data_IF_523958190717
#
_entry.id   IF_523958190717
#
_cell.length_a   1.000
_cell.length_b   1.000
_cell.length_c   1.000
_cell.angle_alpha   90.00
_cell.angle_beta   90.00
_cell.angle_gamma   90.00
#
_symmetry.space_group_name_H-M   'P 1'
#
loop_
_entity.id
_entity.type
_entity.pdbx_description
1 polymer ?
#
# COMPACT_ATOMS: atom_id res chain seq x y z
N UNK A 1 -16.27 5.98 -1.43
CA UNK A 1 -16.89 6.63 -0.72
C UNK A 1 -16.31 8.14 -0.33
N UNK A 2 -16.95 8.99 0.66
CA UNK A 2 -16.05 10.31 1.00
C UNK A 2 -14.96 9.98 1.38
N UNK A 3 -13.80 10.93 1.25
CA UNK A 3 -12.48 10.61 2.03
C UNK A 3 -12.23 10.60 3.41
N UNK A 4 -14.23 11.68 4.01
CA UNK A 4 -13.62 11.19 5.34
C UNK A 4 -14.29 10.09 5.85
N UNK A 5 -14.69 8.97 5.01
CA UNK A 5 -15.00 7.95 5.56
C UNK A 5 -13.79 6.67 5.92
N UNK A 6 -14.05 6.25 7.46
CA UNK A 6 -13.21 5.47 7.69
C UNK A 6 -13.59 3.78 7.72
N UNK A 7 -12.65 3.09 7.84
CA UNK A 7 -12.92 1.51 7.66
C UNK A 7 -13.49 1.02 8.92
N UNK A 8 -14.79 0.66 8.74
CA UNK A 8 -15.45 -0.19 10.56
C UNK A 8 -14.58 -0.78 10.89
N UNK A 9 -14.46 -0.57 12.47
CA UNK A 9 -13.35 -1.27 13.09
C UNK A 9 -13.56 -2.94 13.04
N UNK A 10 -14.71 -3.34 12.47
CA UNK A 10 -15.55 -4.64 12.97
C UNK A 10 -14.88 -5.45 11.35
N UNK A 11 -14.46 -4.84 10.50
CA UNK A 11 -14.07 -5.40 9.20
C UNK A 11 -12.78 -5.91 9.40
N UNK A 12 -12.66 -7.00 9.08
CA UNK A 12 -10.99 -7.90 8.86
C UNK A 12 -10.62 -6.88 7.59
N UNK A 13 -9.54 -6.81 7.52
CA UNK A 13 -8.39 -6.39 6.17
C UNK A 13 -8.88 -7.00 5.26
N UNK A 14 -9.03 -8.30 5.03
CA UNK A 14 -9.61 -8.78 3.50
C UNK A 14 -10.87 -8.99 3.15
N UNK A 15 -11.90 -8.01 3.78
CA UNK A 15 -13.02 -7.20 3.59
C UNK A 15 -13.24 -5.73 3.82
N UNK A 16 -12.09 -5.09 3.53
CA UNK A 16 -12.16 -3.65 3.14
C UNK A 16 -12.74 -3.41 2.07
N UNK A 17 -12.47 -2.27 1.82
CA UNK A 17 -12.64 -1.61 0.24
C UNK A 17 -11.72 -1.23 -0.32
N UNK A 18 -11.57 -1.19 -1.67
CA UNK A 18 -10.37 -0.76 -2.38
C UNK A 18 -10.29 1.11 -2.55
N UNK A 19 -9.26 1.52 -2.20
CA UNK A 19 -9.62 2.86 -2.12
C UNK A 19 -8.79 3.92 -3.27
N UNK A 20 -9.32 4.28 -4.42
CA UNK A 20 -8.65 4.80 -5.47
C UNK A 20 -7.38 6.18 -5.07
N UNK A 21 -7.82 6.90 -3.90
CA UNK A 21 -6.91 7.96 -3.50
C UNK A 21 -5.93 6.82 -2.46
N UNK A 22 -6.07 5.86 -1.80
CA UNK A 22 -5.31 5.80 -1.22
C UNK A 22 -3.81 5.11 -2.43
N UNK A 23 -4.40 4.44 -3.50
CA UNK A 23 -3.44 4.00 -4.43
C UNK A 23 -2.35 5.60 -5.33
N UNK A 24 -3.56 6.47 -5.60
CA UNK A 24 -2.63 8.32 -5.85
C UNK A 24 -1.91 8.10 -4.55
N UNK A 25 -2.33 8.36 -3.66
CA UNK A 25 -1.24 8.72 -2.43
C UNK A 25 -0.37 7.63 -1.93
N UNK A 26 -0.25 6.28 -2.27
CA UNK A 26 0.94 5.52 -2.41
C UNK A 26 1.91 5.75 -3.03
N UNK A 27 1.53 6.24 -4.61
CA UNK A 27 2.71 6.46 -5.17
C UNK A 27 3.67 7.65 -4.13
N UNK A 28 2.55 8.97 -4.34
CA UNK A 28 3.41 9.92 -4.01
C UNK A 28 3.95 9.56 -2.67
N UNK A 29 3.68 8.92 -1.66
CA UNK A 29 4.74 8.58 -0.94
C UNK A 29 5.85 7.49 -0.67
N UNK A 30 5.45 6.64 -1.91
CA UNK A 30 6.60 5.93 -2.20
C UNK A 30 8.16 6.61 -3.16
N UNK A 31 7.77 7.65 -3.68
CA UNK A 31 8.42 8.72 -4.42
C UNK A 31 9.00 9.28 -3.53
N UNK A 32 7.91 10.03 -2.56
CA UNK A 32 8.65 11.04 -1.17
C UNK A 32 10.12 10.19 -0.32
N UNK A 33 9.37 8.97 0.53
CA UNK A 33 10.62 7.58 0.73
C UNK A 33 11.68 7.42 -0.01
N UNK A 34 11.64 8.05 -1.21
CA UNK A 34 13.16 7.48 -2.33
C UNK A 34 12.63 6.12 -2.66
N UNK A 35 11.64 5.20 -2.52
CA UNK A 35 11.92 3.99 -3.04
C UNK A 35 11.71 3.48 -4.31
N UNK A 36 10.96 4.78 -5.28
CA UNK A 36 10.41 4.28 -6.51
C UNK A 36 10.13 3.03 -6.53
N UNK A 37 9.51 2.25 -5.95
CA UNK A 37 9.29 0.64 -6.59
C UNK A 37 7.38 0.91 -6.87
N UNK A 38 6.88 2.21 -7.12
CA UNK A 38 5.86 2.07 -7.20
C UNK A 38 5.13 2.35 -8.62
N UNK A 39 4.57 1.80 -9.17
CA UNK A 39 4.20 2.75 -10.69
C UNK A 39 3.38 3.77 -10.41
N UNK A 40 3.57 4.93 -11.82
CA UNK A 40 2.81 6.26 -11.81
C UNK A 40 1.44 5.70 -11.80
N UNK A 41 0.63 6.57 -10.65
CA UNK A 41 -0.75 6.92 -10.76
C UNK A 41 -1.43 8.28 -10.71
N UNK A 42 -1.93 8.48 -11.25
CA UNK A 42 -2.95 10.12 -11.05
C UNK A 42 -4.44 9.27 -11.09
N UNK A 43 -4.71 11.03 -10.01
CA UNK A 43 -6.15 10.64 -10.22
C UNK A 43 -6.77 11.44 -11.44
N UNK A 44 -8.11 11.26 -11.81
CA UNK A 44 -8.62 11.58 -12.94
C UNK A 44 -10.56 11.73 -12.67
N UNK A 45 -10.94 12.41 -12.91
CA UNK A 45 -12.71 12.85 -12.81
C UNK A 45 -13.02 12.23 -14.29
N UNK A 46 -14.18 11.47 -14.62
CA UNK A 46 -14.50 10.74 -15.81
C UNK A 46 -16.06 11.41 -16.25
N UNK A 47 -16.18 11.65 -17.20
CA UNK A 47 -17.77 11.10 -17.79
C UNK A 47 -17.82 9.93 -18.02
N UNK A 48 -18.76 9.15 -17.06
CA UNK A 48 -19.14 7.79 -17.20
C UNK A 48 -19.77 7.36 -18.13
N UNK A 49 -21.04 8.22 -19.09
CA UNK A 49 -21.28 7.90 -20.21
C UNK A 49 -20.66 7.97 -21.55
N UNK A 50 -19.81 8.91 -21.60
CA UNK A 50 -18.81 9.12 -22.36
C UNK A 50 -17.49 7.99 -22.73
N UNK A 51 -16.92 7.63 -21.48
CA UNK A 51 -15.77 7.44 -21.54
C UNK A 51 -15.71 6.04 -20.49
N UNK A 52 -17.10 5.34 -20.26
CA UNK A 52 -17.11 3.86 -20.07
C UNK A 52 -18.37 3.64 -20.62
N UNK A 53 -19.35 3.76 -20.30
CA UNK A 53 -20.91 3.58 -20.65
C UNK A 53 -21.18 3.58 -22.69
N UNK A 54 -20.28 4.00 -23.26
CA UNK A 54 -20.32 4.19 -24.54
C UNK A 54 -19.16 3.19 -25.18
N UNK A 55 -18.24 3.01 -24.59
CA UNK A 55 -17.34 2.31 -24.78
C UNK A 55 -17.18 0.40 -24.73
N UNK A 56 -17.65 0.34 -23.33
CA UNK A 56 -17.73 -0.81 -23.16
C UNK A 56 -17.80 -1.81 -23.43
N UNK A 57 -17.21 -3.21 -23.29
CA UNK A 57 -17.83 -4.50 -23.91
C UNK A 57 -18.99 -4.75 -23.32
N UNK A 58 -19.85 -5.68 -23.98
CA UNK A 58 -21.24 -6.31 -23.46
C UNK A 58 -21.23 -6.74 -22.17
N UNK A 59 -20.40 -6.98 -21.42
CA UNK A 59 -20.25 -7.85 -20.33
C UNK A 59 -20.08 -6.57 -18.93
N UNK A 60 -19.82 -5.61 -18.97
CA UNK A 60 -19.73 -4.54 -17.88
C UNK A 60 -20.96 -3.94 -18.88
N UNK A 61 -21.49 -3.61 -19.76
CA UNK A 61 -22.54 -3.00 -20.37
C UNK A 61 -23.79 -2.96 -19.48
N UNK A 62 -23.85 -4.50 -19.85
CA UNK A 62 -25.13 -5.06 -18.90
C UNK A 62 -25.21 -4.82 -17.46
N UNK A 63 -24.50 -4.15 -16.90
CA UNK A 63 -24.17 -3.63 -15.42
C UNK A 63 -24.90 -2.81 -15.22
N UNK A 64 -24.99 -1.68 -16.27
CA UNK A 64 -25.31 -0.02 -16.01
C UNK A 64 -26.94 -0.20 -15.51
N UNK A 65 -27.17 1.09 -14.73
CA UNK A 65 -28.63 1.09 -14.82
C UNK A 65 -29.12 2.79 -13.65
N UNK A 66 -29.91 3.19 -14.21
CA UNK A 66 -30.30 4.57 -13.41
C UNK A 66 -30.83 4.08 -12.30
N UNK A 67 -30.00 4.77 -10.81
CA UNK A 67 -30.59 4.61 -9.59
C UNK A 67 -31.99 5.58 -9.47
N UNK A 68 -32.66 5.01 -8.46
CA UNK A 68 -34.11 5.94 -7.58
C UNK A 68 -33.69 7.35 -7.55
N UNK A 69 -32.60 7.57 -7.60
CA UNK A 69 -31.68 9.36 -7.23
C UNK A 69 -31.53 9.79 -8.84
N UNK A 70 -31.64 8.74 -9.73
CA UNK A 70 -32.06 9.32 -10.97
C UNK A 70 -30.04 9.29 -11.54
N UNK A 71 -28.99 8.97 -10.95
CA UNK A 71 -27.77 9.21 -11.15
C UNK A 71 -27.09 7.66 -11.88
N UNK A 72 -26.37 8.03 -13.13
CA UNK A 72 -25.93 6.59 -13.51
C UNK A 72 -24.86 5.82 -12.36
N UNK A 73 -25.34 4.38 -12.45
CA UNK A 73 -24.44 3.68 -11.94
C UNK A 73 -23.86 2.33 -12.71
N UNK A 74 -23.64 1.70 -12.26
CA UNK A 74 -22.55 0.25 -12.91
C UNK A 74 -22.02 -0.56 -11.51
N UNK A 75 -22.00 -1.63 -11.19
CA UNK A 75 -21.50 -3.03 -10.34
C UNK A 75 -19.90 -3.44 -11.07
N UNK A 76 -20.00 -3.22 -12.38
CA UNK A 76 -19.11 -4.72 -13.62
C UNK A 76 -19.36 -6.00 -12.87
N UNK A 77 -18.29 -6.41 -12.91
CA UNK A 77 -18.33 -8.13 -12.78
C UNK A 77 -17.19 -8.62 -12.10
N UNK A 78 -17.15 -8.79 -10.61
CA UNK A 78 -15.83 -9.11 -9.78
C UNK A 78 -16.47 -10.25 -8.89
N UNK A 79 -15.42 -10.65 -7.92
CA UNK A 79 -15.79 -11.59 -7.08
C UNK A 79 -16.15 -10.94 -5.39
N UNK A 80 -15.91 -9.79 -5.52
CA UNK A 80 -16.34 -8.75 -3.77
C UNK A 80 -16.99 -7.73 -4.40
N UNK A 81 -17.87 -7.18 -3.73
CA UNK A 81 -18.43 -6.13 -3.84
C UNK A 81 -19.04 -5.47 -5.46
N UNK A 82 -18.80 -6.49 -6.12
CA UNK A 82 -19.54 -6.47 -7.99
C UNK A 82 -21.04 -6.73 -7.95
N UNK A 83 -22.02 -5.81 -7.09
CA UNK A 83 -23.41 -6.11 -7.12
C UNK A 83 -23.88 -4.46 -6.69
N UNK A 84 -25.64 -4.74 -7.20
CA UNK A 84 -26.13 -3.78 -7.38
C UNK A 84 -26.29 -2.92 -5.83
N UNK A 85 -26.04 -3.40 -4.57
CA UNK A 85 -26.12 -2.98 -3.66
C UNK A 85 -24.55 -2.21 -3.20
N UNK A 86 -23.66 -2.68 -4.49
CA UNK A 86 -22.14 -1.99 -4.21
C UNK A 86 -22.32 -1.15 -5.65
N UNK A 87 -22.78 -0.85 -6.37
CA UNK A 87 -22.87 -0.05 -7.28
C UNK A 87 -22.14 1.12 -7.58
N UNK A 88 -21.07 1.32 -8.13
CA UNK A 88 -20.29 2.48 -8.09
C UNK A 88 -21.39 3.90 -9.34
N UNK A 89 -21.71 4.72 -8.03
CA UNK A 89 -22.55 5.82 -9.18
C UNK A 89 -21.98 7.33 -9.35
N UNK A 90 -22.11 8.09 -10.05
CA UNK A 90 -22.04 9.15 -10.30
C UNK A 90 -22.94 10.20 -9.52
N UNK A 91 -22.66 11.56 -10.22
CA UNK A 91 -23.62 12.48 -9.57
C UNK A 91 -23.52 13.44 -10.98
N UNK A 92 -24.53 13.91 -11.74
CA UNK A 92 -25.21 12.44 -12.19
C UNK A 92 -24.34 11.33 -12.47
N UNK A 93 -23.79 11.76 -13.51
CA UNK A 93 -22.60 10.48 -14.33
C UNK A 93 -21.05 10.94 -14.30
N UNK A 94 -20.53 12.07 -13.47
CA UNK A 94 -19.07 12.01 -13.41
C UNK A 94 -18.86 11.04 -12.17
N UNK A 95 -17.61 10.46 -12.57
CA UNK A 95 -16.89 9.35 -11.40
C UNK A 95 -15.60 9.68 -11.33
N UNK A 96 -15.05 10.16 -10.04
CA UNK A 96 -13.85 10.14 -9.92
C UNK A 96 -12.74 8.25 -9.52
N UNK A 97 -11.93 8.16 -9.97
CA UNK A 97 -10.81 7.23 -10.02
C UNK A 97 -9.46 7.36 -10.21
N UNK A 98 -8.52 6.28 -9.86
CA UNK A 98 -7.19 6.13 -9.77
C UNK A 98 -6.70 5.62 -10.93
N UNK A 99 -5.87 6.44 -12.01
CA UNK A 99 -5.60 5.65 -13.09
C UNK A 99 -3.76 5.48 -12.90
N UNK A 100 -3.50 4.23 -12.53
CA UNK A 100 -1.91 3.48 -12.17
C UNK A 100 -1.51 3.23 -14.16
N UNK A 101 -0.44 3.67 -14.25
CA UNK A 101 -0.23 2.98 -15.65
C UNK A 101 0.52 1.61 -15.63
N UNK A 102 0.15 0.64 -16.99
CA UNK A 102 0.02 -0.36 -16.91
C UNK A 102 1.61 -0.86 -16.91
N UNK A 103 2.24 -1.75 -16.00
CA UNK A 103 3.35 -2.30 -16.19
C UNK A 103 3.71 -2.70 -17.31
N UNK A 104 4.48 -3.33 -18.44
CA UNK A 104 4.80 -4.06 -19.33
C UNK A 104 4.02 -4.92 -19.32
N UNK A 105 3.72 -5.53 -20.74
CA UNK A 105 3.24 -6.45 -20.39
C UNK A 105 3.82 -7.90 -19.91
N UNK A 106 3.50 -9.08 -19.54
CA UNK A 106 4.34 -10.15 -19.04
C UNK A 106 4.78 -11.29 -19.90
N UNK A 107 4.55 -10.54 -21.38
CA UNK A 107 5.71 -11.42 -22.58
C UNK A 107 7.09 -10.56 -23.09
N UNK A 108 6.86 -9.63 -22.25
CA UNK A 108 7.97 -8.59 -22.65
C UNK A 108 9.12 -8.37 -21.39
N UNK A 109 8.22 -8.58 -20.48
CA UNK A 109 8.76 -8.34 -19.06
C UNK A 109 7.95 -9.45 -17.90
N UNK A 110 8.64 -10.64 -17.98
CA UNK A 110 8.18 -11.80 -17.20
C UNK A 110 8.40 -11.07 -15.99
N UNK A 111 7.14 -11.08 -15.02
CA UNK A 111 6.90 -10.92 -13.67
C UNK A 111 6.83 -12.06 -12.89
N UNK A 112 7.33 -12.81 -11.37
CA UNK A 112 7.16 -13.90 -10.84
C UNK A 112 6.53 -12.71 -9.47
N UNK A 113 5.20 -13.59 -9.21
CA UNK A 113 4.62 -13.85 -7.53
C UNK A 113 5.21 -14.36 -7.29
N UNK A 114 5.65 -13.44 -5.43
CA UNK A 114 6.07 -14.42 -4.22
C UNK A 114 5.06 -14.29 -3.34
N UNK A 115 5.29 -15.04 -2.37
CA UNK A 115 3.87 -15.05 -1.38
C UNK A 115 4.95 -14.28 -0.12
N UNK A 116 4.16 -13.89 0.19
CA UNK A 116 5.10 -12.69 1.30
C UNK A 116 5.28 -14.20 2.70
N UNK A 117 6.49 -13.80 3.50
CA UNK A 117 6.54 -14.37 4.95
C UNK A 117 5.37 -14.13 5.91
N UNK A 118 5.30 -12.69 6.05
CA UNK A 118 4.51 -12.55 7.11
C UNK A 118 2.76 -12.48 6.49
N UNK A 119 2.28 -13.00 5.16
CA UNK A 119 1.40 -13.21 5.07
C UNK A 119 0.63 -13.04 5.96
N UNK A 120 -0.83 -12.95 6.40
CA UNK A 120 -1.79 -12.78 7.18
C UNK A 120 -2.68 -14.19 6.94
N UNK A 121 -3.92 -14.85 7.95
CA UNK A 121 -4.22 -15.89 7.86
C UNK A 121 -5.18 -15.66 6.45
N UNK A 122 -6.11 -14.90 6.26
CA UNK A 122 -7.21 -14.30 5.71
C UNK A 122 -8.28 -15.18 6.11
N UNK A 123 -8.31 -15.49 7.38
CA UNK A 123 -9.43 -16.24 8.81
C UNK A 123 -9.64 -15.49 9.51
N UNK A 124 -10.72 -15.56 10.00
CA UNK A 124 -11.55 -14.72 10.88
C UNK A 124 -10.77 -15.42 12.63
N UNK A 125 -10.52 -16.48 12.44
CA UNK A 125 -10.31 -17.60 13.74
C UNK A 125 -8.40 -18.33 13.89
N UNK A 126 -8.24 -18.01 12.46
CA UNK A 126 -6.22 -18.48 12.30
C UNK A 126 -5.75 -17.71 12.75
N UNK A 127 -4.30 -18.00 13.10
CA UNK A 127 -3.52 -16.90 12.93
C UNK A 127 -2.57 -17.31 12.42
N UNK A 128 -1.98 -16.48 11.83
CA UNK A 128 -0.40 -17.22 10.77
C UNK A 128 0.39 -17.23 12.04
N UNK A 129 2.12 -18.09 11.32
CA UNK A 129 3.02 -18.46 12.05
C UNK A 129 3.48 -17.11 12.82
N UNK A 130 3.79 -16.56 12.30
CA UNK A 130 4.59 -15.18 12.37
C UNK A 130 3.94 -14.21 14.04
N UNK A 131 2.50 -14.68 14.14
CA UNK A 131 1.24 -14.32 15.05
C UNK A 131 1.88 -15.13 16.39
N UNK A 132 2.43 -16.17 15.97
CA UNK A 132 2.74 -17.05 17.57
C UNK A 132 4.25 -17.25 17.98
N UNK A 133 5.08 -16.61 17.06
CA UNK A 133 6.41 -17.27 16.69
C UNK A 133 7.16 -16.17 16.67
N UNK A 134 8.00 -15.77 17.93
CA UNK A 134 8.50 -14.55 18.15
C UNK A 134 9.85 -14.48 17.65
N UNK A 135 10.30 -15.65 17.37
CA UNK A 135 12.16 -16.17 16.43
C UNK A 135 11.32 -16.28 14.76
N UNK A 136 10.16 -15.91 14.53
CA UNK A 136 9.73 -16.23 13.38
C UNK A 136 10.48 -15.94 12.35
N UNK A 137 11.14 -14.45 11.72
CA UNK A 137 12.51 -14.48 11.58
C UNK A 137 13.38 -14.66 11.10
N UNK A 138 13.73 -15.34 12.08
CA UNK A 138 15.02 -16.39 12.25
C UNK A 138 15.25 -17.49 11.00
N UNK A 139 14.00 -18.09 11.36
CA UNK A 139 13.25 -19.52 10.15
C UNK A 139 13.42 -17.93 8.40
N UNK A 140 12.82 -17.00 8.58
CA UNK A 140 12.62 -16.33 7.09
C UNK A 140 14.30 -16.55 7.05
N UNK A 141 15.07 -15.48 7.53
CA UNK A 141 16.57 -15.39 7.20
C UNK A 141 17.43 -16.78 7.08
N UNK A 142 17.20 -17.74 7.08
CA UNK A 142 17.65 -19.10 6.90
C UNK A 142 16.84 -19.30 5.35
N UNK A 143 15.97 -18.80 4.84
CA UNK A 143 15.02 -19.60 3.60
C UNK A 143 15.61 -18.85 2.12
N UNK A 144 15.76 -19.32 1.67
CA UNK A 144 15.40 -18.97 -0.38
C UNK A 144 14.43 -18.19 -0.34
N UNK A 145 14.42 -16.77 -1.09
CA UNK A 145 15.61 -16.35 -1.02
C UNK A 145 15.98 -14.83 -0.12
N UNK A 146 15.68 -15.07 1.11
CA UNK A 146 15.87 -14.29 2.32
C UNK A 146 17.18 -14.41 2.74
N UNK A 147 17.64 -15.72 2.45
CA UNK A 147 18.81 -16.18 3.00
C UNK A 147 20.01 -15.42 2.74
N UNK A 148 19.82 -14.74 1.50
CA UNK A 148 20.94 -13.97 0.97
C UNK A 148 20.26 -12.45 0.18
N UNK A 149 21.40 -11.81 0.45
CA UNK A 149 20.90 -10.47 -0.70
C UNK A 149 19.58 -9.65 -0.31
N UNK A 150 19.19 -8.76 -1.63
CA UNK A 150 18.43 -7.59 -0.85
C UNK A 150 17.27 -7.74 -0.89
N UNK A 151 16.90 -9.34 -1.05
CA UNK A 151 15.47 -9.74 -0.75
C UNK A 151 14.86 -9.70 0.76
N UNK A 152 15.66 -9.53 1.62
CA UNK A 152 14.78 -9.58 3.11
C UNK A 152 14.48 -7.58 3.63
N UNK A 153 15.92 -6.98 3.37
CA UNK A 153 15.81 -5.76 3.81
C UNK A 153 14.52 -5.03 2.20
N UNK A 154 14.31 -5.51 1.63
CA UNK A 154 13.73 -5.15 0.34
C UNK A 154 12.17 -5.28 1.54
N UNK A 155 12.02 -6.18 1.90
CA UNK A 155 10.42 -6.46 2.69
C UNK A 155 10.73 -5.85 4.34
N UNK A 156 11.78 -5.18 4.55
CA UNK A 156 11.58 -4.49 5.99
C UNK A 156 11.36 -2.99 5.16
N UNK A 157 11.76 -2.25 4.13
CA UNK A 157 11.00 -0.94 3.42
C UNK A 157 9.70 -1.24 2.69
N UNK A 158 9.29 -2.06 2.99
CA UNK A 158 7.93 -2.55 1.84
C UNK A 158 6.68 -2.60 3.25
N UNK A 159 7.44 -3.07 4.70
CA UNK A 159 6.89 -3.02 5.47
C UNK A 159 6.38 -1.57 6.75
N UNK A 160 7.73 -1.06 5.96
CA UNK A 160 7.73 0.39 6.72
C UNK A 160 6.71 1.31 5.75
N UNK A 161 6.96 1.40 4.28
CA UNK A 161 5.76 1.75 3.20
C UNK A 161 4.11 1.66 4.01
N UNK A 162 4.03 -0.28 4.24
CA UNK A 162 2.61 -0.75 3.99
C UNK A 162 1.96 -0.12 5.63
N UNK A 163 2.99 0.25 6.45
CA UNK A 163 2.68 0.58 8.29
C UNK A 163 1.91 2.30 8.10
N UNK A 164 3.02 3.24 7.41
CA UNK A 164 2.90 4.39 6.93
C UNK A 164 1.34 4.58 6.51
N UNK A 165 0.94 3.70 5.47
CA UNK A 165 -0.52 3.43 5.14
C UNK A 165 -1.60 2.97 5.76
N UNK A 166 -0.96 2.21 6.26
CA UNK A 166 -1.76 1.40 7.36
C UNK A 166 -2.68 -0.21 6.26
N UNK A 167 -1.31 -0.51 5.28
CA UNK A 167 -1.80 -1.05 4.46
C UNK A 167 -1.73 -2.76 5.47
N UNK A 168 -3.00 -3.65 5.49
CA UNK A 168 -2.59 -5.18 6.24
C UNK A 168 -2.64 -6.05 5.01
N UNK A 169 -3.21 -5.53 3.65
CA UNK A 169 -2.84 -6.86 2.36
C UNK A 169 -2.02 -7.43 1.99
N UNK A 170 -0.62 -6.70 2.25
CA UNK A 170 0.34 -7.29 1.82
C UNK A 170 0.54 -8.89 1.38
N UNK A 171 -0.36 -9.80 0.71
CA UNK A 171 -0.11 -11.21 0.68
C UNK A 171 1.21 -11.65 -0.20
N UNK A 172 1.32 -10.83 -1.06
CA UNK A 172 2.06 -11.06 -2.08
C UNK A 172 2.95 -10.02 -2.37
N UNK A 173 3.78 -10.40 -3.37
CA UNK A 173 4.44 -9.44 -3.61
C UNK A 173 5.18 -9.81 -5.06
N UNK A 174 5.55 -8.64 -6.49
CA UNK A 174 6.11 -9.25 -7.65
C UNK A 174 7.50 -8.74 -7.94
N UNK A 175 8.36 -9.04 -8.87
CA UNK A 175 9.58 -9.30 -9.24
C UNK A 175 9.70 -9.17 -11.01
N UNK A 176 10.56 -8.52 -11.26
CA UNK A 176 10.84 -9.04 -12.59
C UNK A 176 11.69 -9.98 -12.92
N UNK A 177 11.42 -10.85 -13.53
CA UNK A 177 12.21 -12.27 -13.41
C UNK A 177 13.48 -11.93 -14.14
N UNK A 178 14.05 -11.14 -15.18
CA UNK A 178 14.56 -10.41 -15.85
C UNK A 178 15.82 -10.35 -15.09
N UNK A 179 15.68 -9.84 -13.94
CA UNK A 179 16.88 -9.48 -13.11
C UNK A 179 17.00 -10.19 -11.58
N UNK A 180 16.24 -11.91 -11.90
CA UNK A 180 16.33 -13.01 -10.64
C UNK A 180 15.90 -12.20 -9.60
N UNK A 181 17.02 -12.89 -8.38
CA UNK A 181 16.91 -12.17 -7.18
C UNK A 181 17.32 -11.05 -6.39
N UNK A 182 18.52 -10.40 -7.59
CA UNK A 182 18.74 -9.39 -7.30
C UNK A 182 17.58 -7.81 -8.15
N UNK A 183 16.98 -8.07 -7.44
CA UNK A 183 15.63 -7.24 -8.27
C UNK A 183 14.94 -6.75 -6.89
N UNK A 184 14.72 -5.49 -7.22
CA UNK A 184 13.38 -4.64 -5.68
C UNK A 184 11.64 -5.27 -5.76
N UNK A 185 11.43 -5.72 -4.51
CA UNK A 185 10.21 -5.46 -5.33
C UNK A 185 9.40 -4.65 -5.47
N UNK A 186 8.30 -4.66 -6.37
CA UNK A 186 7.24 -3.69 -6.93
C UNK A 186 6.29 -3.85 -5.83
N UNK A 187 6.24 -2.26 -5.47
CA UNK A 187 5.17 -2.12 -4.66
C UNK A 187 3.72 -2.07 -5.57
N UNK A 188 2.67 -2.71 -5.46
CA UNK A 188 1.41 -2.65 -5.63
C UNK A 188 0.81 -2.88 -4.96
N UNK A 189 -1.00 -2.70 -5.91
CA UNK A 189 -1.66 -3.07 -4.70
C UNK A 189 -2.15 -2.06 -3.57
N UNK A 190 -2.35 -1.30 -3.20
CA UNK A 190 -2.37 -0.07 -2.11
C UNK A 190 -3.73 0.19 -2.22
N UNK A 191 -4.65 -0.02 -2.86
CA UNK A 191 -6.24 0.26 -2.68
C UNK A 191 -6.26 -0.02 -1.43
N UNK A 192 -6.14 -0.74 -0.32
CA UNK A 192 -6.50 -1.25 0.94
C UNK A 192 -5.46 -0.20 1.90
N UNK A 193 -4.82 0.95 1.84
CA UNK A 193 -4.30 1.80 2.46
C UNK A 193 -5.01 2.95 2.65
N UNK A 194 -4.62 3.68 4.08
CA UNK A 194 -5.48 4.38 4.22
C UNK A 194 -6.78 4.63 5.12
N UNK A 195 -7.55 3.64 5.39
CA UNK A 195 -8.62 3.26 6.00
C UNK A 195 -9.04 3.74 7.05
N UNK A 196 -7.91 3.84 7.83
CA UNK A 196 -8.39 4.41 9.18
C UNK A 196 -7.20 5.67 9.55
N UNK A 197 -7.53 6.62 9.94
CA UNK A 197 -6.78 8.13 10.62
C UNK A 197 -6.10 7.76 11.55
N UNK A 198 -7.23 7.32 12.61
CA UNK A 198 -7.20 7.31 14.22
C UNK A 198 -6.48 6.03 14.85
N UNK A 199 -5.94 4.84 13.84
CA UNK A 199 -5.79 3.67 14.38
C UNK A 199 -4.33 4.06 13.40
N UNK A 200 -3.04 2.98 14.19
CA UNK A 200 -2.01 2.57 13.88
C UNK A 200 -1.98 1.10 14.13
N UNK A 201 -2.05 -0.06 12.98
CA UNK A 201 -2.32 -1.50 12.62
C UNK A 201 -0.59 -1.70 13.44
N UNK A 202 -0.37 -1.80 14.40
CA UNK A 202 1.72 -1.93 14.75
C UNK A 202 2.02 -4.06 14.12
N UNK A 203 0.79 -4.31 13.79
CA UNK A 203 0.86 -6.18 13.30
C UNK A 203 1.94 -5.65 11.94
N UNK A 204 1.70 -4.31 11.56
CA UNK A 204 2.29 -4.14 9.76
C UNK A 204 3.84 -4.44 10.05
N UNK A 205 4.39 -3.56 11.10
CA UNK A 205 5.66 -3.54 11.71
C UNK A 205 6.14 -5.28 12.21
N UNK A 206 5.39 -6.26 12.04
CA UNK A 206 6.22 -7.38 12.44
C UNK A 206 7.47 -7.70 11.36
N UNK A 207 7.78 -7.59 10.08
CA UNK A 207 8.94 -8.05 10.05
C UNK A 207 10.17 -7.34 10.55
N UNK A 208 9.72 -5.56 10.68
CA UNK A 208 10.98 -4.92 11.21
C UNK A 208 11.27 -5.36 12.59
N UNK A 209 10.56 -5.76 13.61
CA UNK A 209 10.47 -5.46 15.12
C UNK A 209 10.79 -7.28 15.04
N UNK A 210 10.58 -8.49 14.29
CA UNK A 210 11.41 -9.39 14.36
C UNK A 210 12.59 -9.71 13.96
N UNK A 211 13.04 -9.33 12.85
CA UNK A 211 14.27 -8.99 11.93
C UNK A 211 15.18 -8.78 12.28
N UNK A 212 14.47 -7.14 12.87
CA UNK A 212 15.56 -5.72 13.59
C UNK A 212 16.65 -5.29 12.61
N UNK A 213 16.14 -5.24 11.20
CA UNK A 213 16.93 -5.14 9.95
C UNK A 213 16.03 -3.73 9.52
N UNK A 214 17.16 -2.82 9.21
CA UNK A 214 16.63 -1.73 8.52
C UNK A 214 17.75 -1.26 7.24
N UNK A 215 17.39 -0.82 6.15
CA UNK A 215 18.61 0.37 5.45
C UNK A 215 18.78 1.55 5.83
N UNK A 216 19.99 2.02 5.77
CA UNK A 216 20.90 3.28 5.99
C UNK A 216 20.37 4.32 5.64
N UNK A 217 19.89 4.25 4.14
CA UNK A 217 19.19 4.93 2.96
C UNK A 217 17.54 5.20 3.82
N UNK A 218 17.05 4.21 3.81
CA UNK A 218 15.76 4.44 4.61
C UNK A 218 15.93 5.12 5.99
N UNK A 219 16.62 4.61 6.69
CA UNK A 219 16.34 5.18 8.05
C UNK A 219 16.51 6.68 7.85
N UNK A 220 17.71 6.89 7.48
CA UNK A 220 18.49 8.43 7.21
C UNK A 220 16.88 9.18 6.44
N UNK A 221 16.41 8.58 5.46
CA UNK A 221 15.55 9.38 4.99
C UNK A 221 13.84 9.43 5.99
N UNK A 222 13.78 8.45 7.13
CA UNK A 222 12.69 8.48 7.99
C UNK A 222 13.07 9.63 8.91
N UNK A 223 14.56 10.10 9.05
CA UNK A 223 14.89 10.78 10.21
C UNK A 223 14.84 12.49 9.65
N UNK A 224 14.86 12.15 8.38
CA UNK A 224 15.25 13.71 7.52
C UNK A 224 13.57 14.45 7.81
N UNK A 225 12.81 13.55 7.58
CA UNK A 225 11.37 13.63 8.10
C UNK A 225 10.80 14.32 8.82
N UNK A 226 11.68 13.44 10.26
CA UNK A 226 10.92 13.70 11.74
C UNK A 226 12.47 14.54 11.87
N UNK A 227 13.47 15.06 11.93
CA UNK A 227 14.03 16.26 12.52
C UNK A 227 14.24 16.97 11.52
N UNK A 228 13.79 16.94 10.19
CA UNK A 228 14.25 18.22 9.43
C UNK A 228 13.02 19.11 9.47
N UNK A 229 13.13 20.66 8.70
CA UNK A 229 12.48 21.63 8.43
C UNK A 229 11.15 21.04 7.98
N UNK A 230 11.09 19.87 7.29
CA UNK A 230 9.89 19.93 6.74
C UNK A 230 9.10 18.17 7.00
N UNK A 231 8.11 18.24 7.96
CA UNK A 231 7.27 16.88 8.44
C UNK A 231 6.95 15.89 7.30
N UNK A 232 6.76 14.98 6.97
CA UNK A 232 6.07 13.81 6.01
C UNK A 232 5.04 14.44 5.72
N UNK A 233 4.11 14.53 6.66
CA UNK A 233 2.85 15.35 6.58
C UNK A 233 3.09 16.49 5.63
N UNK A 234 3.86 17.21 6.15
CA UNK A 234 3.88 18.83 4.92
C UNK A 234 4.19 18.51 3.78
N UNK A 235 5.56 17.53 3.26
CA UNK A 235 5.70 16.92 2.01
C UNK A 235 4.98 16.09 1.13
N UNK A 236 4.19 15.48 1.94
CA UNK A 236 3.17 14.75 1.24
C UNK A 236 1.67 15.68 0.66
N UNK A 237 1.57 16.65 1.73
CA UNK A 237 0.45 17.46 1.23
C UNK A 237 1.00 18.44 0.21
N UNK A 238 2.00 18.92 -0.17
CA UNK A 238 2.44 19.61 -1.36
C UNK A 238 3.10 18.62 -2.42
N UNK A 239 3.07 17.31 -2.27
CA UNK A 239 3.58 16.55 -3.43
C UNK A 239 1.69 16.21 -4.40
N UNK A 240 0.80 16.02 -3.01
CA UNK A 240 -0.62 15.86 -3.70
C UNK A 240 -1.11 16.89 -4.24
N UNK A 241 -0.96 18.07 -3.77
CA UNK A 241 -1.69 19.24 -4.37
C UNK A 241 -1.40 19.46 -5.96
N UNK A 242 -0.41 18.31 -6.50
CA UNK A 242 -0.49 18.39 -8.01
C UNK A 242 -1.12 17.52 -8.53
N UNK A 243 -1.74 16.53 -7.98
CA UNK A 243 -2.65 15.87 -8.89
C UNK A 243 -3.99 16.14 -8.72
N UNK A 244 -4.90 15.88 -9.93
CA UNK A 244 -5.78 16.68 -10.25
C UNK A 244 -7.42 16.40 -9.38
N UNK A 245 -6.91 15.38 -8.66
CA UNK A 245 -7.98 15.14 -7.72
C UNK A 245 -7.90 15.88 -6.36
N UNK A 246 -6.88 16.46 -6.04
CA UNK A 246 -6.53 17.50 -4.91
C UNK A 246 -8.20 17.86 -4.26
N UNK A 247 -8.53 17.45 -3.06
CA UNK A 247 -7.85 16.89 -2.22
C UNK A 247 -7.61 15.60 -1.95
N UNK A 248 -6.49 14.75 -2.43
CA UNK A 248 -6.10 13.01 -2.34
C UNK A 248 -6.51 12.53 -1.04
N UNK A 249 -5.79 13.37 -0.10
CA UNK A 249 -6.20 12.67 1.16
C UNK A 249 -6.91 13.76 2.52
N UNK A 250 -7.18 13.39 3.46
CA UNK A 250 -7.63 13.98 4.54
C UNK A 250 -6.63 14.48 5.50
N UNK A 251 -6.78 15.71 5.99
CA UNK A 251 -5.91 16.40 7.15
C UNK A 251 -5.42 15.24 8.23
N UNK A 252 -6.29 14.21 8.72
CA UNK A 252 -6.50 13.55 9.50
C UNK A 252 -5.39 12.45 9.09
N UNK A 253 -5.33 11.89 7.85
CA UNK A 253 -4.73 10.93 7.88
C UNK A 253 -2.86 11.44 7.33
N UNK A 254 -2.86 12.97 7.17
CA UNK A 254 -1.53 13.50 6.72
C UNK A 254 -1.17 13.43 8.56
N UNK A 255 -2.14 14.26 9.79
CA UNK A 255 -1.10 13.72 10.81
C UNK A 255 -0.82 12.51 10.99
N UNK A 256 -1.48 11.28 10.82
CA UNK A 256 -1.11 9.80 11.13
C UNK A 256 0.20 9.80 10.39
N UNK A 257 0.71 9.94 9.47
CA UNK A 257 1.63 9.88 8.97
C UNK A 257 3.08 9.85 9.79
N UNK A 258 3.23 11.33 10.68
CA UNK A 258 4.26 11.91 10.85
C UNK A 258 4.20 11.08 12.34
N UNK A 259 2.92 10.40 12.59
CA UNK A 259 2.82 9.87 14.17
C UNK A 259 3.35 8.29 13.85
N UNK A 260 2.98 7.71 12.81
CA UNK A 260 3.26 6.48 12.42
C UNK A 260 4.93 6.46 12.13
N UNK A 261 5.06 7.60 11.07
CA UNK A 261 6.85 7.91 11.35
C UNK A 261 7.49 7.69 12.31
N UNK A 262 7.14 8.09 13.73
CA UNK A 262 7.69 8.27 14.85
C UNK A 262 7.50 7.05 15.79
N UNK A 263 6.49 6.30 15.34
CA UNK A 263 6.17 4.95 15.70
C UNK A 263 7.67 3.65 15.06
N UNK A 264 7.70 3.78 13.75
CA UNK A 264 8.81 3.22 12.84
C UNK A 264 9.87 3.24 13.71
N UNK A 265 10.26 5.16 14.10
CA UNK A 265 11.85 5.01 14.69
C UNK A 265 11.94 4.46 16.13
N UNK A 266 10.97 4.80 17.14
CA UNK A 266 10.83 3.29 18.02
C UNK A 266 11.21 2.28 17.85
N UNK A 267 10.25 1.62 17.01
CA UNK A 267 10.75 0.42 17.32
C UNK A 267 12.34 0.18 16.37
N UNK A 268 12.87 0.97 15.45
CA UNK A 268 14.00 1.13 15.59
C UNK A 268 15.15 1.41 16.82
N UNK A 269 14.86 1.90 17.16
CA UNK A 269 15.91 2.69 18.93
C UNK A 269 15.40 1.18 19.57
N UNK A 270 13.88 0.21 19.81
CA UNK A 270 13.77 -0.55 20.35
C UNK A 270 15.37 -1.76 20.04
N UNK A 271 15.38 -2.32 18.36
CA UNK A 271 15.82 -2.98 17.96
C UNK A 271 17.74 -2.40 18.09
N UNK A 272 17.57 -1.63 18.03
CA UNK A 272 19.21 -0.90 18.25
C UNK A 272 19.82 -0.89 19.62
N UNK A 273 18.64 -0.93 20.64
CA UNK A 273 18.76 -1.33 22.22
C UNK A 273 19.11 -2.91 22.54
N UNK A 274 18.36 -3.93 22.08
CA UNK A 274 19.10 -5.29 22.19
C UNK A 274 19.90 -5.73 21.25
N UNK A 275 20.27 -5.04 19.74
CA UNK A 275 21.68 -5.53 19.18
C UNK A 275 22.15 -4.41 18.41
N UNK A 276 23.34 -4.68 18.12
CA UNK A 276 24.35 -3.79 17.98
C UNK A 276 24.05 -2.98 16.57
N UNK A 277 23.99 -1.59 16.30
CA UNK A 277 23.67 -0.36 15.63
C UNK A 277 24.06 -1.34 13.56
N UNK A 278 25.29 -1.51 14.28
CA UNK A 278 25.24 -2.53 13.00
C UNK A 278 24.79 -3.64 12.48
N UNK A 279 24.45 -4.48 13.20
CA UNK A 279 23.26 -5.22 12.61
C UNK A 279 21.89 -4.81 12.42
N UNK A 280 21.48 -4.04 12.75
CA UNK A 280 20.15 -3.30 12.61
C UNK A 280 20.08 -2.47 11.37
N UNK A 281 21.47 -1.76 11.28
CA UNK A 281 21.59 -0.43 10.34
C UNK A 281 22.18 -0.84 9.41
N UNK A 282 22.02 -1.63 8.24
CA UNK A 282 22.68 -2.40 7.14
C UNK A 282 23.02 -0.91 5.89
N UNK A 283 24.02 -0.93 5.40
CA UNK A 283 24.40 0.18 4.25
C UNK A 283 23.73 -0.65 3.45
N UNK A 284 23.14 0.30 2.43
CA UNK A 284 22.83 0.15 0.91
C UNK A 284 23.67 -1.08 0.51
N UNK A 285 23.20 -1.86 -0.45
CA UNK A 285 23.73 -2.87 -1.32
C UNK A 285 24.07 -1.88 -2.26
N UNK A 286 25.75 -2.23 -3.23
CA UNK A 286 26.23 -1.00 -4.00
C UNK A 286 25.81 -0.92 -5.36
#
# INVERSE_FOLDING_TARGET
FSRETETNPNHFYFVDFERHNSEIAAFHLDRLLGFRRAPPVVGRLLNMTTEIYAITDEDILKTFFVSPANNLCFHGKCSYYCDTSHAICGNPDMLEGSFAVFLPSKDIAPRKSWRHPWRRSYHKRRKAKWELDDDYCVQVRSTPPYDRGRRLPDLMDMAVFDFLIGNMDRHHYETFLSFGNNSSPLHLDHGRGFGKANHDELSILAPLYQCCLLRRSTLRRLLSFHNGPEPLSAAMRRSLRRDPVDPVLTEAHLRALDRRLHLVLEVVRECVADRSAAEVVIVDDA
#
